data_IF_678915987730
#
_entry.id   IF_678915987730
#
_cell.length_a   1.000
_cell.length_b   1.000
_cell.length_c   1.000
_cell.angle_alpha   90.00
_cell.angle_beta   90.00
_cell.angle_gamma   90.00
#
_symmetry.space_group_name_H-M   'P 1'
#
loop_
_entity.id
_entity.type
_entity.pdbx_description
1 polymer ?
#
# COMPACT_ATOMS: atom_id res chain seq x y z
N UNK A 1 44.57 38.04 23.45
CA UNK A 1 44.44 37.34 22.53
C UNK A 1 42.88 37.16 22.51
N UNK A 2 42.68 37.32 21.19
CA UNK A 2 41.16 36.70 20.84
C UNK A 2 40.92 35.52 21.10
N UNK A 3 39.68 35.27 21.68
CA UNK A 3 39.15 33.85 21.22
C UNK A 3 38.17 34.61 20.55
N UNK A 4 38.61 33.92 19.40
CA UNK A 4 37.29 33.86 17.67
C UNK A 4 36.29 32.75 18.21
N UNK A 5 34.99 33.51 18.79
CA UNK A 5 33.98 32.63 18.62
C UNK A 5 33.73 31.62 16.90
N UNK A 6 34.12 30.56 16.57
CA UNK A 6 33.70 29.97 15.91
C UNK A 6 31.75 29.69 15.85
N UNK A 7 31.23 30.58 14.46
CA UNK A 7 30.51 30.55 14.28
C UNK A 7 29.34 29.42 14.17
N UNK A 8 28.80 28.74 15.20
CA UNK A 8 28.15 27.36 15.27
C UNK A 8 27.01 27.30 13.86
N UNK A 9 27.11 26.47 12.99
CA UNK A 9 26.60 26.40 11.81
C UNK A 9 25.00 26.01 11.97
N UNK A 10 24.06 26.82 12.10
CA UNK A 10 22.72 26.04 12.84
C UNK A 10 22.20 25.06 12.24
N UNK A 11 22.71 24.45 11.04
CA UNK A 11 22.02 23.29 10.13
C UNK A 11 22.82 22.05 11.02
N UNK A 12 23.81 22.24 12.00
CA UNK A 12 24.37 21.24 12.71
C UNK A 12 23.55 20.45 13.28
N UNK A 13 22.42 20.75 14.13
CA UNK A 13 21.60 20.71 15.10
C UNK A 13 19.55 20.47 14.90
N UNK A 14 19.83 19.95 13.61
CA UNK A 14 18.31 20.18 12.89
C UNK A 14 17.93 18.43 13.34
N UNK A 15 17.38 17.94 14.30
CA UNK A 15 16.40 16.81 14.34
C UNK A 15 16.09 16.06 13.18
N UNK A 16 16.48 14.83 12.96
CA UNK A 16 16.31 14.35 11.37
C UNK A 16 14.44 14.16 11.26
N UNK A 17 13.99 14.33 12.23
CA UNK A 17 12.54 14.36 11.72
C UNK A 17 12.13 16.19 10.97
N UNK A 18 13.00 16.86 11.91
CA UNK A 18 12.76 18.33 11.33
C UNK A 18 13.07 18.22 9.79
N UNK A 19 14.30 17.82 9.49
CA UNK A 19 15.01 17.39 8.10
C UNK A 19 14.22 16.81 6.63
N UNK A 20 13.54 16.43 7.56
CA UNK A 20 12.40 15.36 6.77
C UNK A 20 11.02 16.23 6.74
N UNK A 21 10.63 16.93 7.33
CA UNK A 21 9.59 17.78 7.48
C UNK A 21 9.86 18.69 6.53
N UNK A 22 10.90 19.48 6.57
CA UNK A 22 11.37 20.56 5.69
C UNK A 22 11.39 20.10 3.90
N UNK A 23 12.24 19.18 3.61
CA UNK A 23 12.36 18.45 2.43
C UNK A 23 11.27 17.82 1.64
N UNK A 24 10.04 17.73 2.92
CA UNK A 24 8.56 17.63 2.61
C UNK A 24 7.87 18.64 1.81
N UNK A 25 8.15 19.42 3.02
CA UNK A 25 7.52 20.62 2.16
C UNK A 25 7.58 21.72 1.26
N UNK A 26 9.38 21.50 0.77
CA UNK A 26 9.78 21.55 0.36
C UNK A 26 9.12 20.69 -1.32
N UNK A 27 8.99 19.19 -1.27
CA UNK A 27 8.73 18.83 -2.33
C UNK A 27 7.29 18.89 -2.63
N UNK A 28 6.50 18.91 -1.83
CA UNK A 28 5.15 19.28 -1.69
C UNK A 28 4.58 20.91 -2.27
N UNK A 29 5.22 21.44 -2.09
CA UNK A 29 5.07 23.22 -2.41
C UNK A 29 5.54 22.94 -4.07
N UNK A 30 6.83 21.98 -4.15
CA UNK A 30 7.43 21.96 -5.48
C UNK A 30 6.16 21.22 -6.63
N UNK A 31 5.19 19.92 -5.67
CA UNK A 31 4.56 19.10 -7.01
C UNK A 31 3.20 20.34 -6.92
N UNK A 32 2.85 20.97 -5.87
CA UNK A 32 1.26 21.89 -6.10
C UNK A 32 1.71 23.14 -7.10
N UNK A 33 3.02 23.59 -7.10
CA UNK A 33 3.29 24.56 -7.92
C UNK A 33 3.24 24.13 -9.51
N UNK A 34 4.05 23.23 -10.07
CA UNK A 34 4.88 22.73 -10.73
C UNK A 34 3.87 21.71 -11.18
N UNK A 35 3.59 20.63 -10.33
CA UNK A 35 2.72 19.39 -10.90
C UNK A 35 1.41 19.34 -10.89
N UNK A 36 0.66 20.43 -10.00
CA UNK A 36 -0.68 20.68 -10.02
C UNK A 36 -1.50 20.39 -11.45
N UNK A 37 -0.65 20.21 -12.70
CA UNK A 37 -1.84 19.99 -13.85
C UNK A 37 -1.48 18.37 -14.27
N UNK A 38 -2.53 17.93 -14.24
CA UNK A 38 -3.79 16.75 -14.82
C UNK A 38 -4.48 15.72 -14.28
N UNK A 39 -5.43 16.55 -13.25
CA UNK A 39 -6.76 16.04 -12.82
C UNK A 39 -7.66 16.27 -14.26
N UNK A 40 -6.86 17.35 -15.54
CA UNK A 40 -7.60 17.14 -16.88
C UNK A 40 -7.48 15.66 -17.62
N UNK A 41 -6.84 15.11 -17.14
CA UNK A 41 -6.47 13.87 -18.23
C UNK A 41 -6.86 12.60 -17.28
N UNK A 42 -7.53 12.37 -16.61
CA UNK A 42 -8.89 11.67 -16.50
C UNK A 42 -9.58 11.98 -17.61
N UNK A 43 -9.64 12.37 -19.07
CA UNK A 43 -10.31 11.37 -19.68
C UNK A 43 -10.55 9.50 -19.33
N UNK A 44 -11.52 9.23 -19.55
CA UNK A 44 -11.40 7.54 -19.74
C UNK A 44 -10.39 7.35 -20.89
N UNK A 45 -9.40 6.63 -19.96
CA UNK A 45 -8.58 5.93 -21.10
C UNK A 45 -9.37 5.12 -22.07
N UNK A 46 -9.88 5.45 -23.10
CA UNK A 46 -10.65 4.69 -24.14
C UNK A 46 -10.34 3.25 -23.66
N UNK A 47 -11.78 2.51 -23.78
CA UNK A 47 -11.33 1.24 -23.32
C UNK A 47 -11.36 0.68 -24.71
N UNK A 48 -9.60 0.85 -24.82
CA UNK A 48 -9.26 -0.40 -26.18
C UNK A 48 -9.40 -1.68 -25.18
N UNK A 49 -10.05 -2.28 -26.57
CA UNK A 49 -10.63 -3.30 -26.62
C UNK A 49 -9.14 -4.66 -26.09
N UNK A 50 -10.02 -5.22 -24.92
CA UNK A 50 -8.49 -6.09 -24.43
C UNK A 50 -9.09 -7.26 -25.11
N UNK A 51 -8.11 -8.11 -25.38
CA UNK A 51 -8.50 -9.64 -26.18
C UNK A 51 -8.95 -10.20 -24.77
N UNK A 52 -9.26 -9.96 -23.86
CA UNK A 52 -10.44 -10.88 -22.88
C UNK A 52 -11.25 -10.54 -23.36
N UNK A 53 -12.18 -9.08 -24.07
CA UNK A 53 -13.41 -9.01 -24.05
C UNK A 53 -13.34 -9.96 -24.87
N UNK A 54 -12.56 -10.32 -26.04
CA UNK A 54 -13.37 -11.51 -26.92
C UNK A 54 -13.49 -13.23 -26.52
N UNK A 55 -13.35 -13.19 -25.18
CA UNK A 55 -12.87 -14.81 -24.27
C UNK A 55 -14.14 -14.82 -23.64
N UNK A 56 -14.85 -16.21 -23.84
CA UNK A 56 -16.09 -16.60 -22.40
C UNK A 56 -15.37 -16.57 -21.49
N UNK A 57 -16.08 -16.81 -20.11
CA UNK A 57 -15.53 -17.33 -19.09
C UNK A 57 -14.81 -18.46 -18.76
N UNK A 58 -15.49 -19.49 -20.09
CA UNK A 58 -15.03 -20.70 -19.86
C UNK A 58 -13.56 -21.20 -20.48
N UNK A 59 -13.14 -20.67 -21.86
CA UNK A 59 -12.25 -20.39 -22.35
C UNK A 59 -10.84 -19.22 -21.48
N UNK A 60 -11.20 -18.39 -20.86
CA UNK A 60 -10.32 -17.82 -19.74
C UNK A 60 -9.89 -18.41 -18.57
N UNK A 61 -11.00 -19.95 -18.00
CA UNK A 61 -11.16 -20.82 -17.08
C UNK A 61 -9.83 -21.79 -17.99
N UNK A 62 -9.67 -22.40 -18.79
CA UNK A 62 -9.57 -23.52 -19.64
C UNK A 62 -7.36 -23.23 -20.17
N UNK A 63 -7.56 -21.56 -20.45
CA UNK A 63 -6.07 -20.89 -20.69
C UNK A 63 -5.85 -20.51 -19.30
N UNK A 64 -6.08 -20.91 -18.40
CA UNK A 64 -5.96 -20.27 -16.70
C UNK A 64 -5.23 -22.04 -16.35
N UNK A 65 -6.24 -22.91 -16.53
CA UNK A 65 -5.72 -24.26 -16.68
C UNK A 65 -4.51 -25.04 -17.37
N UNK A 66 -4.44 -24.40 -18.37
CA UNK A 66 -3.59 -24.71 -18.95
C UNK A 66 -2.47 -23.83 -18.66
N UNK A 67 -1.97 -22.97 -18.25
CA UNK A 67 -0.91 -22.59 -17.84
C UNK A 67 -0.60 -22.66 -16.75
N UNK A 68 -1.20 -23.17 -15.82
CA UNK A 68 -1.31 -24.19 -14.33
C UNK A 68 -0.42 -25.69 -14.75
N UNK A 69 -0.87 -26.22 -15.48
CA UNK A 69 -0.72 -27.54 -16.34
C UNK A 69 0.87 -27.21 -16.57
N UNK A 70 1.08 -26.12 -17.79
CA UNK A 70 2.42 -25.50 -18.55
C UNK A 70 3.54 -25.36 -17.88
N UNK A 71 3.01 -24.96 -16.19
CA UNK A 71 3.91 -24.48 -15.32
C UNK A 71 4.20 -23.12 -15.69
N UNK A 72 3.45 -22.45 -16.35
CA UNK A 72 3.50 -20.76 -16.15
C UNK A 72 3.67 -19.48 -15.25
N UNK A 73 3.35 -20.26 -14.17
CA UNK A 73 3.00 -19.56 -13.13
C UNK A 73 4.37 -18.30 -12.72
N UNK A 74 4.19 -17.09 -12.54
CA UNK A 74 5.08 -15.79 -12.40
C UNK A 74 6.03 -16.59 -10.89
N UNK A 75 7.33 -16.98 -11.00
CA UNK A 75 8.15 -17.59 -9.68
C UNK A 75 7.93 -16.35 -8.80
N UNK A 76 7.71 -15.05 -8.93
CA UNK A 76 7.99 -13.93 -8.46
C UNK A 76 6.39 -13.63 -7.18
N UNK A 77 5.65 -14.74 -7.63
CA UNK A 77 3.77 -14.87 -6.56
C UNK A 77 3.50 -16.00 -5.91
N UNK A 78 5.20 -16.62 -5.73
CA UNK A 78 5.31 -17.59 -4.68
C UNK A 78 4.25 -16.99 -3.23
N UNK A 79 3.37 -17.62 -2.56
CA UNK A 79 3.02 -17.60 -1.25
C UNK A 79 3.67 -18.07 -0.10
N UNK A 80 3.66 -17.90 1.01
CA UNK A 80 4.00 -17.91 2.31
C UNK A 80 4.05 -20.11 2.15
N UNK A 81 3.50 -20.73 1.60
CA UNK A 81 3.31 -22.31 1.09
C UNK A 81 4.04 -22.52 -0.01
N UNK A 82 4.89 -22.28 -0.71
CA UNK A 82 5.24 -21.94 -1.81
C UNK A 82 4.29 -22.30 -2.80
N UNK A 83 3.00 -22.15 -2.92
CA UNK A 83 2.43 -21.83 -4.06
C UNK A 83 2.06 -20.90 -5.10
N UNK A 84 2.39 -20.81 -6.27
CA UNK A 84 2.53 -19.96 -7.00
C UNK A 84 1.19 -19.25 -7.30
N UNK A 85 0.87 -18.10 -7.22
CA UNK A 85 -0.74 -17.20 -7.01
C UNK A 85 -0.95 -16.87 -8.34
N UNK A 86 0.54 -16.53 -9.09
CA UNK A 86 -0.39 -15.63 -10.47
C UNK A 86 0.44 -16.40 -11.33
N UNK A 87 -0.38 -16.53 -12.55
CA UNK A 87 -0.40 -17.00 -14.11
C UNK A 87 -0.51 -16.74 -15.18
N UNK A 88 0.70 -16.19 -15.70
CA UNK A 88 0.37 -15.75 -17.38
C UNK A 88 -0.51 -16.52 -18.36
N UNK A 89 -1.63 -15.94 -18.92
CA UNK A 89 -2.84 -16.66 -19.85
C UNK A 89 -2.58 -16.39 -21.04
N UNK A 90 -1.58 -14.76 -21.45
CA UNK A 90 -1.25 -14.43 -22.78
C UNK A 90 -0.12 -13.29 -22.39
N UNK A 91 0.13 -12.60 -23.58
CA UNK A 91 1.37 -11.58 -23.45
C UNK A 91 0.81 -10.79 -22.40
N UNK A 92 0.09 -10.32 -22.57
CA UNK A 92 -0.73 -9.12 -21.83
C UNK A 92 -1.75 -8.96 -20.64
N UNK A 93 -2.03 -10.62 -20.35
CA UNK A 93 -3.03 -10.63 -19.49
C UNK A 93 -2.33 -12.19 -18.42
N UNK A 94 -2.62 -11.50 -16.68
CA UNK A 94 -2.48 -12.77 -15.90
C UNK A 94 -3.92 -12.95 -15.17
N UNK A 95 -3.79 -14.56 -14.51
CA UNK A 95 -4.74 -14.24 -13.89
C UNK A 95 -3.78 -14.47 -12.28
N UNK A 96 -4.67 -13.45 -11.54
CA UNK A 96 -4.13 -13.67 -10.17
C UNK A 96 -5.18 -14.61 -9.22
N UNK A 97 -4.87 -15.95 -8.70
CA UNK A 97 -5.86 -16.60 -7.58
C UNK A 97 -5.71 -16.01 -6.26
N UNK A 98 -6.70 -15.35 -5.18
CA UNK A 98 -6.95 -15.23 -4.50
C UNK A 98 -7.81 -15.49 -3.97
N UNK A 99 -7.79 -16.13 -2.32
CA UNK A 99 -9.29 -16.44 -1.24
C UNK A 99 -9.41 -15.02 -1.10
N UNK A 100 -11.05 -15.42 -1.15
CA UNK A 100 -11.51 -14.58 -0.28
C UNK A 100 -11.28 -14.42 1.10
N UNK A 101 -11.65 -13.22 1.98
CA UNK A 101 -11.40 -13.36 3.39
C UNK A 101 -12.59 -12.91 4.43
N UNK A 102 -13.68 -13.29 3.74
CA UNK A 102 -14.73 -13.48 4.66
C UNK A 102 -14.88 -14.25 5.35
N UNK A 103 -14.32 -14.89 6.06
CA UNK A 103 -14.25 -16.17 6.75
C UNK A 103 -15.64 -17.00 7.11
N UNK A 104 -16.11 -16.08 7.55
CA UNK A 104 -17.10 -16.34 8.68
C UNK A 104 -19.15 -16.32 7.47
N UNK A 105 -18.46 -15.59 6.39
CA UNK A 105 -19.71 -15.52 5.19
C UNK A 105 -19.49 -16.34 3.75
N UNK A 106 -21.08 -16.69 3.68
CA UNK A 106 -21.12 -17.29 1.93
C UNK A 106 -20.08 -16.28 0.78
N UNK A 107 -20.71 -14.80 0.91
CA UNK A 107 -20.36 -13.73 0.14
C UNK A 107 -18.86 -13.84 0.70
N UNK A 108 -18.08 -14.08 -0.75
CA UNK A 108 -17.05 -13.12 -0.74
C UNK A 108 -16.77 -11.88 -1.08
N UNK A 109 -16.20 -10.41 -0.80
CA UNK A 109 -16.01 -9.42 -1.15
C UNK A 109 -14.63 -9.53 -1.81
N UNK A 110 -14.55 -9.32 -2.96
CA UNK A 110 -13.02 -9.06 -3.86
C UNK A 110 -12.26 -7.59 -3.61
N UNK A 111 -11.86 -7.59 -2.32
CA UNK A 111 -11.01 -6.32 -1.96
C UNK A 111 -10.28 -5.73 -2.72
N UNK A 112 -9.47 -6.89 -3.48
CA UNK A 112 -8.44 -6.22 -4.03
C UNK A 112 -8.84 -5.60 -5.07
N UNK A 113 -9.81 -6.13 -6.15
CA UNK A 113 -10.40 -5.27 -7.36
C UNK A 113 -11.17 -4.14 -7.08
N UNK A 114 -11.82 -4.17 -5.83
CA UNK A 114 -12.88 -2.48 -5.10
C UNK A 114 -11.77 -1.77 -5.20
N UNK A 115 -10.12 -1.99 -4.32
CA UNK A 115 -9.27 -1.00 -4.25
C UNK A 115 -8.69 -0.42 -5.19
N UNK A 116 -8.56 -1.73 -6.62
CA UNK A 116 -7.58 -1.42 -7.93
C UNK A 116 -8.43 -0.31 -8.74
N UNK A 117 -9.99 -0.83 -8.88
CA UNK A 117 -10.89 0.02 -9.62
C UNK A 117 -11.02 1.67 -8.64
N UNK A 118 -11.51 1.39 -7.13
CA UNK A 118 -11.18 2.85 -6.68
C UNK A 118 -9.86 3.43 -6.87
N UNK A 119 -8.84 3.36 -6.81
CA UNK A 119 -7.35 3.88 -7.24
C UNK A 119 -7.33 4.49 -8.69
N UNK A 120 -7.73 3.31 -9.51
CA UNK A 120 -7.74 4.17 -10.88
C UNK A 120 -9.04 5.14 -10.98
N UNK A 121 -10.02 5.18 -10.53
CA UNK A 121 -10.98 6.29 -10.64
C UNK A 121 -10.63 7.53 -9.74
N UNK A 122 -10.09 7.22 -8.99
CA UNK A 122 -9.53 9.26 -8.35
C UNK A 122 -8.23 9.32 -7.94
N UNK A 123 -7.03 8.63 -8.58
CA UNK A 123 -5.78 8.55 -8.77
C UNK A 123 -5.31 8.85 -10.02
N UNK A 124 -4.25 9.32 -10.57
CA UNK A 124 -3.50 9.00 -11.21
C UNK A 124 -2.25 7.84 -11.05
N UNK A 125 -2.35 7.20 -10.62
CA UNK A 125 -1.57 6.34 -10.00
C UNK A 125 -1.76 5.27 -10.79
N UNK A 126 -0.54 4.53 -11.28
CA UNK A 126 -0.35 3.84 -12.55
C UNK A 126 -0.58 2.12 -11.80
N UNK A 127 -1.88 1.11 -11.83
CA UNK A 127 -2.35 0.29 -10.96
C UNK A 127 -2.78 -0.73 -12.16
N UNK A 128 -2.34 -1.96 -12.08
CA UNK A 128 -3.07 -3.03 -12.87
C UNK A 128 -4.71 -3.28 -13.21
N UNK A 129 -5.09 -3.32 -14.35
CA UNK A 129 -6.87 -2.87 -14.84
C UNK A 129 -7.22 -4.38 -14.10
N UNK A 130 -8.21 -4.44 -13.49
CA UNK A 130 -8.75 -5.74 -13.63
C UNK A 130 -9.85 -6.06 -14.83
N UNK A 131 -10.46 -6.84 -15.39
CA UNK A 131 -10.87 -7.28 -16.78
C UNK A 131 -12.55 -8.49 -16.47
N UNK A 132 -11.85 -8.77 -15.61
CA UNK A 132 -13.23 -9.91 -15.46
C UNK A 132 -12.69 -10.97 -13.43
N UNK A 133 -13.77 -11.15 -12.43
CA UNK A 133 -13.60 -11.67 -11.54
C UNK A 133 -14.19 -13.04 -12.03
N UNK A 134 -13.44 -14.28 -12.08
CA UNK A 134 -14.14 -15.45 -11.75
C UNK A 134 -14.21 -16.40 -11.04
N UNK A 135 -15.08 -17.03 -10.85
CA UNK A 135 -15.22 -17.85 -9.59
C UNK A 135 -15.23 -19.31 -9.96
N UNK A 136 -14.34 -20.42 -8.98
CA UNK A 136 -14.32 -21.67 -9.65
C UNK A 136 -15.18 -22.62 -8.44
N UNK A 137 -16.30 -23.50 -9.27
CA UNK A 137 -17.09 -24.72 -8.20
C UNK A 137 -16.23 -25.57 -7.23
N UNK A 138 -14.83 -25.69 -7.98
CA UNK A 138 -14.28 -27.02 -7.18
C UNK A 138 -13.22 -25.91 -5.74
N UNK A 139 -12.91 -24.89 -5.85
CA UNK A 139 -12.54 -23.70 -4.68
C UNK A 139 -13.37 -22.83 -4.07
N UNK A 140 -14.36 -23.42 -3.80
CA UNK A 140 -15.44 -22.57 -2.83
C UNK A 140 -14.82 -21.23 -2.32
N UNK A 141 -14.88 -19.72 -2.48
CA UNK A 141 -14.44 -18.71 -1.95
C UNK A 141 -13.51 -18.34 -2.31
N UNK A 142 -12.49 -19.03 -3.15
CA UNK A 142 -11.44 -18.16 -4.10
C UNK A 142 -12.01 -17.53 -5.34
N UNK A 143 -10.77 -16.16 -5.55
CA UNK A 143 -11.41 -15.50 -6.52
C UNK A 143 -10.14 -15.69 -7.59
N UNK A 144 -10.57 -15.58 -9.37
CA UNK A 144 -9.74 -15.55 -10.21
C UNK A 144 -9.63 -14.01 -10.71
N UNK A 145 -9.18 -13.50 -10.36
CA UNK A 145 -8.72 -11.94 -10.92
C UNK A 145 -8.26 -11.98 -12.47
N UNK A 146 -8.66 -11.56 -13.01
CA UNK A 146 -8.33 -11.37 -14.36
C UNK A 146 -7.60 -10.10 -14.92
N UNK A 147 -6.48 -10.09 -15.16
CA UNK A 147 -5.54 -8.60 -15.22
C UNK A 147 -4.67 -8.39 -15.89
N UNK A 148 -4.37 -6.85 -15.90
CA UNK A 148 -3.35 -6.47 -16.94
C UNK A 148 -1.88 -7.25 -16.54
N UNK A 149 -1.17 -7.71 -17.43
CA UNK A 149 0.11 -7.72 -17.31
C UNK A 149 1.04 -6.79 -17.08
N UNK A 150 1.98 -6.05 -16.33
CA UNK A 150 2.88 -5.44 -16.43
C UNK A 150 4.26 -5.46 -16.48
N UNK A 151 4.28 -5.32 -17.76
CA UNK A 151 5.87 -5.61 -17.81
C UNK A 151 6.92 -4.74 -17.31
N UNK A 152 7.50 -5.53 -16.11
CA UNK A 152 8.48 -4.54 -15.45
C UNK A 152 9.43 -5.71 -13.81
N UNK A 153 10.46 -5.03 -13.74
CA UNK A 153 10.94 -5.84 -12.69
C UNK A 153 10.51 -4.99 -11.49
N UNK A 154 10.29 -5.84 -9.90
CA UNK A 154 10.60 -5.48 -8.79
C UNK A 154 11.38 -4.68 -8.73
N UNK A 155 10.40 -3.65 -7.44
CA UNK A 155 11.60 -2.63 -7.31
C UNK A 155 13.00 -3.08 -6.48
N UNK A 156 12.39 -4.29 -5.17
CA UNK A 156 13.71 -4.90 -4.59
C UNK A 156 14.49 -5.30 -5.25
N UNK A 157 14.41 -6.08 -6.56
CA UNK A 157 15.40 -6.20 -7.43
C UNK A 157 16.06 -5.29 -8.18
N UNK A 158 15.63 -4.62 -8.39
CA UNK A 158 16.55 -3.07 -9.30
C UNK A 158 17.12 -2.14 -8.46
N UNK A 159 16.26 -2.09 -7.37
CA UNK A 159 17.28 -1.28 -6.29
C UNK A 159 18.66 -1.09 -6.47
N UNK A 160 19.51 -2.46 -6.17
CA UNK A 160 21.13 -2.26 -6.10
C UNK A 160 20.96 -1.42 -7.53
N UNK A 161 20.71 -1.80 -8.77
CA UNK A 161 21.18 -1.47 -9.60
C UNK A 161 20.99 0.11 -10.25
N UNK A 162 19.98 0.84 -9.76
CA UNK A 162 19.29 2.33 -9.51
C UNK A 162 21.03 3.17 -9.44
N UNK A 163 21.12 3.93 -10.49
CA UNK A 163 22.00 4.81 -10.04
C UNK A 163 22.05 5.76 -8.86
N UNK A 164 22.85 5.78 -7.88
CA UNK A 164 22.93 5.65 -6.82
C UNK A 164 21.72 6.99 -5.66
N UNK A 165 22.02 8.37 -6.67
CA UNK A 165 21.25 9.37 -6.37
C UNK A 165 20.05 9.68 -6.81
N UNK A 166 20.10 10.12 -8.50
CA UNK A 166 18.89 10.38 -8.70
C UNK A 166 17.73 9.37 -9.11
N UNK A 167 18.25 8.16 -9.09
CA UNK A 167 16.82 7.07 -9.81
C UNK A 167 16.09 6.58 -8.16
N UNK A 168 16.79 6.52 -7.58
CA UNK A 168 15.98 6.25 -6.14
C UNK A 168 15.16 8.14 -5.56
N UNK A 169 16.21 9.09 -5.82
CA UNK A 169 15.05 9.81 -5.29
C UNK A 169 14.21 10.11 -6.14
N UNK A 170 13.93 9.94 -7.29
CA UNK A 170 12.91 9.99 -8.55
C UNK A 170 11.58 9.02 -8.23
N UNK A 171 12.17 7.57 -7.35
CA UNK A 171 11.05 6.74 -7.17
C UNK A 171 10.83 7.17 -6.21
N UNK A 172 10.64 7.38 -5.06
CA UNK A 172 10.99 8.13 -4.01
C UNK A 172 10.31 9.46 -3.52
N UNK A 173 9.87 9.91 -4.79
CA UNK A 173 9.16 11.42 -4.97
C UNK A 173 8.39 10.84 -5.31
N UNK A 174 8.07 9.98 -6.35
CA UNK A 174 7.05 9.06 -7.41
C UNK A 174 6.28 8.94 -6.30
N UNK A 175 6.81 7.72 -5.56
CA UNK A 175 5.95 7.23 -4.12
C UNK A 175 5.39 8.72 -3.34
N UNK A 176 5.96 9.62 -2.92
CA UNK A 176 5.03 10.52 -2.10
C UNK A 176 4.07 10.87 -2.86
N UNK A 177 4.25 11.42 -3.93
CA UNK A 177 2.76 12.06 -4.64
C UNK A 177 2.26 10.46 -4.42
N UNK A 178 2.10 9.17 -5.01
CA UNK A 178 1.13 8.31 -4.55
C UNK A 178 0.43 8.42 -3.02
N UNK A 179 1.05 8.16 -2.09
CA UNK A 179 0.56 8.86 -1.02
C UNK A 179 -0.26 10.08 -1.00
N UNK A 180 0.57 11.41 -1.44
CA UNK A 180 -0.17 12.08 -1.67
C UNK A 180 -1.91 12.29 -1.91
N UNK A 181 -2.14 11.57 -3.28
CA UNK A 181 -3.26 11.23 -4.04
C UNK A 181 -3.55 9.94 -3.00
N UNK A 182 -3.53 9.46 -2.31
CA UNK A 182 -4.54 8.42 -1.54
C UNK A 182 -4.96 8.97 -0.44
N UNK A 183 -4.06 9.93 -0.08
CA UNK A 183 -4.46 10.88 1.19
C UNK A 183 -5.85 11.82 0.59
N UNK A 184 -5.61 11.92 -0.75
CA UNK A 184 -6.26 13.48 -1.26
C UNK A 184 -7.95 12.81 -1.76
N UNK A 185 -8.05 11.67 -2.10
CA UNK A 185 -9.03 10.87 -2.22
C UNK A 185 -10.11 10.75 -1.40
N UNK A 186 -11.58 11.23 -1.76
CA UNK A 186 -12.55 11.01 -1.59
C UNK A 186 -12.95 10.21 -1.70
N UNK A 187 -13.64 9.55 -0.56
CA UNK A 187 -14.87 8.66 -0.23
C UNK A 187 -15.68 8.72 0.91
N UNK A 188 -17.43 8.37 0.42
CA UNK A 188 -17.92 7.82 1.31
C UNK A 188 -17.74 6.78 2.73
N UNK A 189 -16.99 6.36 2.00
CA UNK A 189 -16.13 5.04 3.11
C UNK A 189 -15.04 5.65 3.82
N UNK A 190 -14.76 6.72 3.71
CA UNK A 190 -13.67 7.17 4.90
C UNK A 190 -13.98 7.45 6.54
N UNK A 191 -15.35 7.13 6.49
CA UNK A 191 -15.66 6.60 8.11
C UNK A 191 -15.90 6.01 8.67
N UNK A 192 -16.07 4.70 8.05
CA UNK A 192 -15.65 2.91 8.36
C UNK A 192 -14.19 2.18 8.00
N UNK A 193 -13.46 2.23 9.14
CA UNK A 193 -12.20 1.88 8.49
C UNK A 193 -12.05 0.21 7.98
N UNK A 194 -10.71 -0.13 7.29
CA UNK A 194 -11.04 -1.47 6.91
C UNK A 194 -11.24 -1.44 5.70
N UNK A 195 -10.80 -2.19 4.48
CA UNK A 195 -10.66 -2.90 3.58
C UNK A 195 -12.39 -2.39 2.96
N UNK A 196 -12.37 -2.03 1.59
CA UNK A 196 -13.85 -1.33 0.77
C UNK A 196 -14.72 -2.65 0.91
N UNK A 197 -15.68 -2.07 1.11
CA UNK A 197 -17.22 -2.87 1.16
C UNK A 197 -18.35 -2.43 1.45
N UNK A 198 -19.11 -3.05 1.62
CA UNK A 198 -20.75 -2.43 1.77
C UNK A 198 -20.65 -2.05 3.27
N UNK A 199 -20.19 -3.08 3.78
CA UNK A 199 -20.41 -3.52 5.60
C UNK A 199 -18.83 -2.91 5.76
N UNK A 200 -18.75 -2.88 6.99
CA UNK A 200 -17.48 -3.39 8.00
C UNK A 200 -16.05 -4.19 7.43
N UNK A 201 -15.43 -4.54 6.90
CA UNK A 201 -14.65 -5.62 6.47
C UNK A 201 -13.42 -5.68 7.37
N UNK A 202 -12.95 -6.85 7.42
CA UNK A 202 -11.92 -7.40 8.46
C UNK A 202 -10.75 -7.01 7.68
N UNK A 203 -10.51 -5.90 9.00
CA UNK A 203 -8.94 -5.50 8.78
C UNK A 203 -7.57 -6.35 9.04
N UNK A 204 -6.46 -6.44 8.12
CA UNK A 204 -5.42 -6.68 8.18
C UNK A 204 -4.81 -6.03 7.98
N UNK A 205 -3.14 -6.32 8.63
CA UNK A 205 -1.99 -5.98 8.51
C UNK A 205 -1.05 -6.28 9.59
N UNK A 206 0.23 -6.30 9.66
CA UNK A 206 0.64 -6.43 11.04
C UNK A 206 0.37 -5.37 11.97
N UNK A 207 -0.29 -4.75 11.72
CA UNK A 207 -0.13 -3.05 12.60
C UNK A 207 -1.37 -4.05 13.57
N UNK A 208 -2.43 -4.88 12.95
CA UNK A 208 -3.49 -5.77 13.72
C UNK A 208 -3.04 -7.12 14.46
N UNK A 209 -1.63 -7.47 14.03
CA UNK A 209 -0.88 -7.94 14.95
C UNK A 209 -1.35 -9.44 14.63
N UNK A 210 -1.32 -9.95 13.11
CA UNK A 210 -1.91 -11.25 12.81
C UNK A 210 -3.69 -11.49 12.95
N UNK A 211 -4.30 -10.89 13.82
CA UNK A 211 -5.75 -10.82 14.32
C UNK A 211 -6.69 -11.21 13.45
N UNK A 212 -7.26 -11.93 12.73
CA UNK A 212 -7.60 -12.34 11.32
C UNK A 212 -9.63 -11.75 11.52
N UNK A 213 -9.66 -11.82 12.77
CA UNK A 213 -11.28 -11.02 12.76
C UNK A 213 -11.42 -10.02 13.50
N UNK A 214 -11.02 -8.88 12.96
CA UNK A 214 -11.42 -7.38 13.45
C UNK A 214 -11.88 -6.54 12.66
N UNK A 215 -13.10 -6.46 12.54
CA UNK A 215 -13.48 -5.27 12.05
C UNK A 215 -14.20 -4.40 13.02
N UNK A 216 -14.67 -3.06 12.41
CA UNK A 216 -14.76 -1.88 13.19
C UNK A 216 -16.12 -1.02 12.16
N UNK A 217 -17.05 -0.51 13.05
CA UNK A 217 -18.22 -0.03 12.44
C UNK A 217 -17.03 1.60 12.16
N UNK A 218 -16.57 2.05 13.15
CA UNK A 218 -16.28 3.30 12.91
C UNK A 218 -14.59 3.86 13.54
N UNK A 219 -14.34 4.97 13.24
CA UNK A 219 -12.78 5.36 13.81
C UNK A 219 -12.91 5.34 15.27
N UNK A 220 -13.54 6.01 16.32
CA UNK A 220 -13.96 5.42 17.97
C UNK A 220 -13.21 4.37 17.98
N UNK A 221 -14.58 3.15 17.35
CA UNK A 221 -13.98 1.48 17.79
C UNK A 221 -12.54 0.90 17.46
N UNK A 222 -12.11 1.55 16.22
CA UNK A 222 -10.83 0.92 15.83
C UNK A 222 -9.15 1.83 17.04
N UNK A 223 -10.05 3.06 17.68
CA UNK A 223 -9.03 3.79 18.43
C UNK A 223 -8.85 3.01 19.66
N UNK A 224 -10.34 3.13 20.18
CA UNK A 224 -10.48 2.32 21.85
C UNK A 224 -9.61 0.97 21.52
N UNK A 225 -9.87 -0.07 20.47
CA UNK A 225 -9.05 -1.18 20.63
C UNK A 225 -7.44 -1.00 20.10
N UNK A 226 -6.96 -0.07 19.29
CA UNK A 226 -5.36 0.33 19.58
C UNK A 226 -5.51 1.13 20.91
N UNK A 227 -5.96 1.56 22.01
CA UNK A 227 -5.58 1.82 23.43
C UNK A 227 -5.38 0.83 24.14
N UNK A 228 -6.45 -0.06 24.19
CA UNK A 228 -6.73 -1.63 24.84
C UNK A 228 -5.45 -2.36 24.68
N UNK A 229 -4.83 -2.20 23.42
CA UNK A 229 -3.52 -2.81 23.42
C UNK A 229 -2.69 -2.23 23.85
N UNK A 230 -2.06 -0.65 23.68
CA UNK A 230 -1.73 -0.43 24.27
C UNK A 230 -1.27 -0.48 25.78
N UNK A 231 -2.64 0.50 26.60
CA UNK A 231 -2.80 -0.03 27.92
C UNK A 231 -2.35 -1.28 28.51
N UNK A 232 -2.65 -2.39 27.69
CA UNK A 232 -2.32 -4.37 28.10
C UNK A 232 -1.27 -4.54 28.04
N UNK A 233 -0.22 -3.86 27.14
CA UNK A 233 1.14 -3.90 27.09
C UNK A 233 2.30 -3.18 28.20
N UNK A 234 1.15 -1.96 28.18
CA UNK A 234 2.12 -0.80 29.74
C UNK A 234 1.85 -1.55 30.75
N UNK A 235 0.67 -2.20 31.38
CA UNK A 235 0.42 -2.78 32.25
C UNK A 235 1.01 -4.09 32.45
N UNK A 236 1.13 -4.54 31.73
CA UNK A 236 2.37 -5.84 31.71
C UNK A 236 3.85 -5.55 31.78
N UNK A 237 4.16 -4.22 31.49
CA UNK A 237 5.73 -3.88 31.69
C UNK A 237 5.52 -2.58 32.85
N UNK A 238 4.65 -2.61 33.64
CA UNK A 238 4.69 -2.05 34.84
C UNK A 238 4.99 -0.45 34.28
N UNK A 239 4.64 -0.22 33.04
CA UNK A 239 4.64 1.73 32.51
C UNK A 239 3.49 2.66 32.82
N UNK A 240 3.60 3.59 33.33
CA UNK A 240 2.54 4.47 33.65
C UNK A 240 1.80 4.61 32.29
N UNK A 241 0.47 5.18 32.48
CA UNK A 241 -0.63 5.40 30.98
C UNK A 241 -0.54 6.51 29.99
N UNK A 242 -0.17 5.39 29.10
CA UNK A 242 0.15 7.09 27.91
C UNK A 242 -0.01 8.38 27.93
N UNK A 243 0.37 9.31 28.11
CA UNK A 243 -0.32 10.56 27.73
C UNK A 243 -1.04 11.00 26.05
N UNK A 244 -0.64 10.14 25.25
CA UNK A 244 -0.62 10.36 23.68
C UNK A 244 -1.90 9.51 23.22
N UNK A 245 -2.66 10.41 22.45
CA UNK A 245 -3.73 10.05 21.74
C UNK A 245 -3.31 10.23 20.45
N UNK A 246 -2.98 9.60 19.84
CA UNK A 246 -2.43 9.60 18.03
C UNK A 246 -3.55 9.49 17.21
N UNK A 247 -4.94 9.48 17.89
CA UNK A 247 -5.88 9.28 17.10
C UNK A 247 -7.00 10.26 17.37
N UNK A 248 -6.95 11.28 17.80
CA UNK A 248 -6.91 12.98 18.40
C UNK A 248 -7.00 13.56 17.16
N UNK A 249 -6.26 13.25 16.16
CA UNK A 249 -6.03 14.67 15.44
C UNK A 249 -6.50 13.16 14.27
N UNK A 250 -6.94 12.04 14.14
CA UNK A 250 -8.01 11.97 12.91
C UNK A 250 -9.24 12.21 12.60
N UNK A 251 -9.33 13.27 11.56
CA UNK A 251 -10.36 13.76 11.49
C UNK A 251 -11.67 12.87 10.93
N UNK A 252 -10.47 12.03 9.63
CA UNK A 252 -10.65 10.77 9.06
C UNK A 252 -10.07 10.38 8.48
N UNK A 253 -10.59 8.90 7.89
CA UNK A 253 -9.48 8.00 7.43
C UNK A 253 -9.09 8.30 6.15
N UNK A 254 -7.92 8.05 5.44
CA UNK A 254 -7.23 8.17 4.14
C UNK A 254 -7.52 6.68 3.60
N UNK A 255 -7.23 6.33 2.39
CA UNK A 255 -6.96 5.13 1.51
C UNK A 255 -5.88 5.29 2.02
N UNK A 256 -4.96 3.80 2.12
CA UNK A 256 -4.01 3.46 2.60
C UNK A 256 -3.53 1.91 1.99
N UNK A 257 -2.42 1.23 1.48
CA UNK A 257 -2.25 0.19 0.61
C UNK A 257 -2.10 -0.61 1.99
N UNK A 258 -1.48 -0.34 2.64
CA UNK A 258 -1.39 -1.49 4.37
C UNK A 258 -0.35 -2.33 3.87
N UNK A 259 0.05 -2.40 2.47
CA UNK A 259 1.11 -3.36 2.18
C UNK A 259 2.09 -2.99 1.11
N UNK A 260 2.29 -1.69 0.90
CA UNK A 260 3.51 -0.88 0.30
C UNK A 260 4.76 -1.71 0.48
N UNK A 261 5.09 -2.36 -0.16
CA UNK A 261 6.66 -2.34 0.04
C UNK A 261 7.58 -2.58 -1.61
N UNK A 262 9.07 -2.99 -1.64
CA UNK A 262 9.09 -3.17 -2.87
C UNK A 262 9.34 -4.45 -3.76
N UNK A 263 8.66 -4.92 -2.78
CA UNK A 263 8.32 -6.29 -4.43
C UNK A 263 6.30 -6.38 -4.80
N UNK A 264 6.39 -4.97 -4.47
CA UNK A 264 4.55 -4.75 -4.75
C UNK A 264 5.00 -3.54 -5.37
N UNK A 265 5.82 -2.54 -5.82
CA UNK A 265 6.43 -1.75 -6.59
C UNK A 265 6.81 -2.57 -8.20
N UNK A 266 6.44 -2.11 -9.10
CA UNK A 266 7.33 -2.55 -10.05
C UNK A 266 7.85 -1.51 -11.12
N UNK A 267 8.57 -1.71 -11.84
CA UNK A 267 9.71 -0.46 -12.52
C UNK A 267 8.87 -1.24 -13.89
N UNK A 268 8.06 -0.43 -14.47
CA UNK A 268 7.62 -0.95 -15.81
C UNK A 268 8.65 -0.66 -17.11
N UNK A 269 8.71 -1.43 -17.98
CA UNK A 269 9.29 -1.30 -19.18
C UNK A 269 8.93 0.50 -20.06
N UNK A 270 7.46 0.81 -20.07
CA UNK A 270 7.32 2.14 -20.09
C UNK A 270 7.54 3.15 -19.09
N UNK A 271 8.74 2.93 -18.06
CA UNK A 271 9.23 3.88 -17.04
C UNK A 271 8.51 4.74 -16.37
N UNK A 272 7.04 3.48 -16.15
CA UNK A 272 6.01 4.50 -14.92
C UNK A 272 6.28 3.44 -13.39
N UNK A 273 6.19 3.89 -12.93
CA UNK A 273 6.32 2.85 -11.04
C UNK A 273 4.93 2.52 -11.16
N UNK A 274 4.64 1.22 -10.81
CA UNK A 274 3.51 0.53 -11.16
C UNK A 274 3.12 0.61 -9.95
N UNK A 275 2.16 0.25 -9.00
CA UNK A 275 1.85 0.21 -7.59
C UNK A 275 1.10 -1.43 -7.66
N UNK A 276 1.27 -2.34 -7.23
CA UNK A 276 0.44 -3.62 -7.59
C UNK A 276 0.47 -4.40 -5.97
N UNK A 277 -0.73 -5.46 -6.11
CA UNK A 277 -1.21 -6.25 -4.80
C UNK A 277 -1.60 -4.98 -3.81
N UNK A 278 -3.22 -4.88 -4.16
CA UNK A 278 -4.21 -4.02 -3.29
C UNK A 278 -4.92 -5.08 -2.51
N UNK A 279 -4.69 -6.21 -2.43
CA UNK A 279 -5.09 -6.83 -1.26
C UNK A 279 -5.84 -6.34 -0.19
N UNK A 280 -4.70 -5.88 0.58
CA UNK A 280 -4.93 -5.31 1.78
C UNK A 280 -5.33 -3.87 2.42
N UNK A 281 -5.28 -3.15 0.79
CA UNK A 281 -5.57 -1.65 0.74
C UNK A 281 -6.98 -1.11 1.84
N UNK A 282 -7.29 -0.19 2.22
CA UNK A 282 -8.51 0.11 2.71
C UNK A 282 -8.41 1.72 3.37
N UNK A 283 -9.44 2.08 3.94
CA UNK A 283 -9.71 3.45 4.83
C UNK A 283 -9.00 3.36 6.20
N UNK A 284 -7.73 3.77 6.46
CA UNK A 284 -7.34 4.02 7.67
C UNK A 284 -6.90 5.29 8.17
N UNK A 285 -6.26 5.73 9.28
CA UNK A 285 -5.44 6.55 9.70
C UNK A 285 -4.08 7.17 9.06
N UNK A 286 -3.93 8.06 8.43
CA UNK A 286 -2.81 8.44 7.80
C UNK A 286 -1.53 7.85 8.03
N UNK A 287 -1.23 7.63 9.57
CA UNK A 287 -0.30 7.15 9.62
C UNK A 287 -0.05 5.76 9.71
N UNK A 288 -0.91 4.77 9.14
CA UNK A 288 -0.91 3.85 9.34
C UNK A 288 0.05 3.08 7.96
N UNK A 289 0.37 3.79 7.01
CA UNK A 289 1.10 3.60 6.00
C UNK A 289 2.49 3.89 6.48
N UNK A 290 2.73 4.71 7.24
CA UNK A 290 4.47 4.84 8.05
C UNK A 290 4.98 3.78 8.66
N UNK A 291 3.70 3.56 9.83
CA UNK A 291 3.56 2.25 10.77
C UNK A 291 4.42 1.12 9.88
N UNK A 292 3.12 0.70 8.76
CA UNK A 292 3.89 -1.25 7.97
C UNK A 292 4.85 -1.28 7.01
N UNK A 293 4.94 0.35 6.33
CA UNK A 293 6.35 0.65 5.76
C UNK A 293 7.12 0.35 6.77
N UNK A 294 7.43 1.01 7.70
CA UNK A 294 8.73 0.93 8.82
C UNK A 294 8.77 -0.67 9.17
N UNK A 295 7.84 -1.07 9.55
CA UNK A 295 7.82 -2.29 10.37
C UNK A 295 8.36 -3.72 9.22
N UNK A 296 7.66 -3.64 7.86
CA UNK A 296 8.02 -4.77 6.92
C UNK A 296 9.71 -4.09 6.22
N UNK A 297 9.84 -2.98 6.51
CA UNK A 297 11.53 -2.39 6.04
C UNK A 297 12.35 -2.92 7.09
N UNK A 298 11.84 -3.27 8.31
CA UNK A 298 13.21 -3.81 9.66
C UNK A 298 13.49 -5.42 9.07
N UNK A 299 12.32 -6.01 8.45
CA UNK A 299 12.35 -7.48 8.08
C UNK A 299 12.99 -7.99 7.09
N UNK A 300 13.47 -7.16 5.76
CA UNK A 300 13.95 -7.85 4.36
C UNK A 300 14.12 -6.49 3.76
N UNK A 301 14.13 -5.38 3.89
CA UNK A 301 14.28 -3.73 3.33
C UNK A 301 15.87 -3.75 3.30
N UNK A 302 16.93 -2.96 2.05
CA UNK A 302 18.06 -2.25 2.14
C UNK A 302 17.70 -0.52 3.06
N UNK A 303 18.89 -0.58 3.95
CA UNK A 303 19.20 0.87 4.25
C UNK A 303 18.62 1.93 3.53
N UNK A 304 19.46 1.77 2.36
CA UNK A 304 19.33 2.82 1.63
C UNK A 304 17.26 3.23 1.31
N UNK A 305 16.73 2.20 0.83
CA UNK A 305 14.65 2.17 1.09
C UNK A 305 14.58 2.50 2.41
N UNK A 306 14.83 2.25 3.31
CA UNK A 306 14.30 2.43 4.58
C UNK A 306 14.60 4.08 5.08
N UNK A 307 15.72 4.41 4.28
CA UNK A 307 15.83 6.11 4.78
C UNK A 307 14.93 6.82 3.43
N UNK A 308 14.33 6.44 3.01
CA UNK A 308 13.33 6.94 2.04
C UNK A 308 12.11 6.81 2.86
N UNK A 309 11.59 5.75 3.55
CA UNK A 309 9.73 5.61 4.19
C UNK A 309 9.68 7.24 5.08
N UNK A 310 10.30 7.91 5.77
CA UNK A 310 9.88 8.64 6.31
C UNK A 310 9.78 10.12 5.67
N UNK A 311 10.31 10.51 4.35
CA UNK A 311 9.82 11.39 3.27
C UNK A 311 8.54 10.64 2.61
N UNK A 312 8.39 9.48 2.17
CA UNK A 312 7.51 8.96 1.59
C UNK A 312 5.91 9.30 2.26
N UNK A 313 6.44 8.39 3.08
CA UNK A 313 4.92 8.64 4.45
C UNK A 313 4.86 9.70 5.35
N UNK A 314 5.62 10.36 5.67
CA UNK A 314 5.68 11.28 6.38
C UNK A 314 6.28 10.74 7.94
N UNK A 315 7.30 11.56 8.98
CA UNK A 315 7.63 10.46 9.90
C UNK A 315 7.06 11.23 10.88
N UNK A 316 5.97 10.08 10.91
CA UNK A 316 5.01 9.62 12.17
C UNK A 316 5.85 8.62 13.74
N UNK A 317 7.15 8.84 13.44
CA UNK A 317 8.02 8.71 14.66
C UNK A 317 7.63 8.10 16.04
N UNK A 318 6.52 8.99 16.59
CA UNK A 318 5.85 9.53 18.02
C UNK A 318 3.94 7.95 17.49
N UNK A 319 3.97 7.95 17.06
CA UNK A 319 2.86 6.86 16.34
C UNK A 319 3.80 5.32 16.71
N UNK A 320 4.67 5.18 16.18
CA UNK A 320 5.85 4.38 16.70
C UNK A 320 5.81 4.02 18.05
N UNK A 321 6.33 4.71 18.63
CA UNK A 321 6.78 4.66 19.79
C UNK A 321 5.53 4.51 21.04
N UNK A 322 4.45 4.96 20.52
CA UNK A 322 2.55 5.26 21.18
C UNK A 322 2.67 3.60 21.40
N UNK A 323 2.80 2.95 19.88
CA UNK A 323 2.17 1.70 19.68
C UNK A 323 3.44 0.51 20.49
N UNK A 324 4.41 0.70 20.25
CA UNK A 324 5.36 -0.29 21.23
C UNK A 324 5.74 0.29 22.40
N UNK A 325 4.98 0.89 23.06
CA UNK A 325 4.76 1.56 24.63
C UNK A 325 6.35 2.59 24.69
N UNK A 326 6.84 2.97 23.84
CA UNK A 326 8.32 4.18 24.67
C UNK A 326 8.66 5.15 24.38
N UNK A 327 7.09 5.56 24.42
CA UNK A 327 6.61 7.46 24.20
C UNK A 327 6.61 8.18 25.43
#
# INVERSE_FOLDING_TARGET
MNTQTIPRNPFKEIPIVIAYKLLICVADFLEDVFWARNKRELEPESKEASEVDLWDDATILDKFYGAVRAGQGLPESVDGFSELKIYKISESIVVKQAMGRTFDSPVQVPHEALALEFVRKHTSIPVPRIHRILHTETEPGTHLYVMDFIEGDQLGQVWPTLLPQWGKLRIAWTLRSYIRQLRRAKSTLSSVPGPLGDEPQTCIGFIFQGKRRVSFPDLPSLSSWFHAGVRATRERFGLPPSRRDPFRKCQKMVLTHMDLNMRNILVGKDGRIWAIDWDWAGFYPEWFEYMNLSFVSMMSTPISSQRCIPFITDPYVECIRWMQATD
#
